data_IF_507578862297
#
_entry.id   IF_507578862297
#
_cell.length_a   1.000
_cell.length_b   1.000
_cell.length_c   1.000
_cell.angle_alpha   90.00
_cell.angle_beta   90.00
_cell.angle_gamma   90.00
#
_symmetry.space_group_name_H-M   'P 1'
#
loop_
_entity.id
_entity.type
_entity.pdbx_description
1 polymer ?
#
# COMPACT_ATOMS: atom_id res chain seq x y z
N UNK A 1 13.16 -3.25 2.82
CA UNK A 1 13.80 -2.14 3.90
C UNK A 1 12.46 -1.24 3.23
N UNK A 2 12.15 -1.11 2.11
CA UNK A 2 11.08 -0.06 1.57
C UNK A 2 9.84 -0.11 1.60
N UNK A 3 9.03 -1.07 1.80
CA UNK A 3 8.18 -1.54 2.68
C UNK A 3 7.79 -1.00 4.23
N UNK A 4 8.81 -1.07 4.92
CA UNK A 4 9.07 -0.39 6.27
C UNK A 4 9.51 0.88 6.24
N UNK A 5 10.00 1.65 5.10
CA UNK A 5 9.56 2.82 5.26
C UNK A 5 8.73 3.67 4.93
N UNK A 6 7.24 2.42 4.01
CA UNK A 6 6.76 3.21 3.18
C UNK A 6 5.28 2.81 4.13
N UNK A 7 5.32 1.82 5.26
CA UNK A 7 4.56 2.29 6.65
C UNK A 7 4.90 3.20 7.28
N UNK A 8 6.07 3.62 7.38
CA UNK A 8 6.48 5.17 8.28
C UNK A 8 5.94 6.31 7.64
N UNK A 9 5.88 6.15 6.43
CA UNK A 9 5.78 7.82 5.83
C UNK A 9 4.26 7.77 5.62
N UNK A 10 3.33 6.65 5.46
CA UNK A 10 1.79 6.72 5.71
C UNK A 10 1.23 6.76 6.91
N UNK A 11 1.68 6.56 8.22
CA UNK A 11 1.01 6.73 9.32
C UNK A 11 1.61 8.08 9.70
N UNK A 12 3.08 8.38 9.23
CA UNK A 12 3.78 9.98 9.37
C UNK A 12 2.68 10.93 8.61
N UNK A 13 1.81 10.48 7.71
CA UNK A 13 1.08 11.36 6.83
C UNK A 13 -0.60 11.17 7.42
N UNK A 14 -0.92 10.18 8.12
CA UNK A 14 -2.23 10.09 9.18
C UNK A 14 -2.01 10.73 10.16
N UNK A 15 -1.01 10.65 10.56
CA UNK A 15 -0.62 11.94 11.93
C UNK A 15 -0.65 13.42 11.57
N UNK A 16 0.00 13.56 10.46
CA UNK A 16 -0.22 14.73 9.86
C UNK A 16 -1.45 15.49 9.46
N UNK A 17 -2.67 14.76 8.95
CA UNK A 17 -3.62 14.65 8.60
C UNK A 17 -4.37 15.58 9.49
N UNK A 18 -4.23 14.78 10.91
CA UNK A 18 -5.33 14.83 12.20
C UNK A 18 -4.80 16.17 12.58
N UNK A 19 -3.11 16.64 12.70
CA UNK A 19 -2.51 17.73 13.17
C UNK A 19 -3.03 19.08 12.80
N UNK A 20 -2.99 19.15 11.36
CA UNK A 20 -2.83 20.16 10.46
C UNK A 20 -4.41 20.27 10.41
N UNK A 21 -5.51 19.26 10.42
CA UNK A 21 -7.32 19.10 11.39
C UNK A 21 -7.31 20.09 12.12
N UNK A 22 -6.32 19.31 13.37
CA UNK A 22 -6.46 20.09 14.76
C UNK A 22 -6.57 21.75 14.74
N UNK A 23 -5.64 22.37 14.05
CA UNK A 23 -5.69 23.67 15.13
C UNK A 23 -5.64 24.51 13.67
N UNK A 24 -5.88 24.52 12.37
CA UNK A 24 -5.28 25.43 11.42
C UNK A 24 -6.83 25.76 10.33
N UNK A 25 -8.00 25.07 10.37
CA UNK A 25 -9.26 25.20 10.32
C UNK A 25 -9.95 26.67 10.33
N UNK A 26 -8.94 27.45 11.21
CA UNK A 26 -9.46 28.81 11.54
C UNK A 26 -8.62 29.63 11.03
N UNK A 27 -7.00 29.39 10.29
CA UNK A 27 -6.28 30.47 9.71
C UNK A 27 -6.39 30.77 8.15
N UNK A 28 -7.08 29.44 7.74
CA UNK A 28 -6.35 28.81 6.14
C UNK A 28 -7.29 29.85 5.18
N UNK A 29 -8.45 30.68 5.68
CA UNK A 29 -9.29 30.97 4.58
C UNK A 29 -8.75 32.12 4.29
N UNK A 30 -8.05 32.79 5.36
CA UNK A 30 -7.94 34.23 5.68
C UNK A 30 -6.52 34.37 4.32
N UNK A 31 -5.64 33.35 4.71
CA UNK A 31 -4.14 33.67 4.24
C UNK A 31 -4.30 32.62 2.85
N UNK A 32 -4.94 31.88 2.57
CA UNK A 32 -5.00 30.92 1.18
C UNK A 32 -5.88 30.43 0.80
N UNK A 33 -6.88 31.50 0.82
CA UNK A 33 -8.12 31.47 0.01
C UNK A 33 -8.60 29.57 -0.40
N UNK A 34 -8.67 28.69 0.85
CA UNK A 34 -8.84 27.44 0.67
C UNK A 34 -10.30 27.79 1.62
N UNK A 35 -11.63 27.39 1.04
CA UNK A 35 -12.61 27.11 1.38
C UNK A 35 -12.57 26.44 2.59
N UNK A 36 -12.28 26.90 4.29
CA UNK A 36 -12.33 26.09 5.08
C UNK A 36 -13.75 25.04 5.01
N UNK A 37 -14.65 25.49 4.85
CA UNK A 37 -16.27 24.76 4.66
C UNK A 37 -16.45 23.60 3.85
N UNK A 38 -15.76 23.81 3.00
CA UNK A 38 -15.47 22.96 1.85
C UNK A 38 -14.46 21.30 2.19
N UNK A 39 -13.40 21.64 3.17
CA UNK A 39 -12.95 20.78 3.55
C UNK A 39 -12.89 20.39 4.83
N UNK A 40 -13.89 20.65 5.74
CA UNK A 40 -14.53 20.36 6.63
C UNK A 40 -15.79 19.37 6.42
N UNK A 41 -16.08 19.72 5.29
CA UNK A 41 -17.63 18.98 4.61
C UNK A 41 -16.27 17.36 4.54
N UNK A 42 -15.69 17.41 3.71
CA UNK A 42 -14.69 16.45 2.96
C UNK A 42 -14.20 15.28 4.23
N UNK A 43 -13.90 16.12 5.05
CA UNK A 43 -13.52 15.87 6.55
C UNK A 43 -14.35 15.06 7.27
N UNK A 44 -15.73 15.12 6.92
CA UNK A 44 -16.91 14.51 7.48
C UNK A 44 -16.67 13.33 6.61
N UNK A 45 -16.78 13.45 5.16
CA UNK A 45 -16.56 11.84 4.38
C UNK A 45 -15.32 10.87 5.07
N UNK A 46 -14.32 11.63 5.17
CA UNK A 46 -12.88 11.10 5.98
C UNK A 46 -13.69 10.21 7.11
N UNK A 47 -14.53 10.48 7.77
CA UNK A 47 -14.57 10.04 9.31
C UNK A 47 -15.82 9.29 9.05
N UNK A 48 -16.75 9.21 7.79
CA UNK A 48 -17.73 8.38 7.54
C UNK A 48 -17.58 6.91 7.52
N UNK A 49 -18.73 5.94 8.03
CA UNK A 49 -18.43 4.47 7.59
C UNK A 49 -18.48 3.86 6.06
N UNK A 50 -17.27 3.27 6.25
CA UNK A 50 -16.45 2.45 4.70
C UNK A 50 -17.32 1.40 4.31
N UNK A 51 -17.64 1.40 3.33
CA UNK A 51 -18.30 0.19 3.14
C UNK A 51 -16.86 -0.38 2.00
N UNK A 52 -16.26 -1.00 2.86
CA UNK A 52 -15.18 -1.99 2.24
C UNK A 52 -15.05 -3.11 0.83
N UNK A 53 -16.78 -3.45 0.74
CA UNK A 53 -16.81 -4.29 0.02
C UNK A 53 -16.76 -3.31 -1.58
N UNK A 54 -17.32 -2.42 -1.35
CA UNK A 54 -17.19 -1.69 -2.49
C UNK A 54 -15.73 -0.94 -2.48
N UNK A 55 -14.63 -0.61 -1.70
CA UNK A 55 -13.16 0.11 -1.82
C UNK A 55 -12.42 -0.67 -2.42
N UNK A 56 -13.04 -2.37 -1.96
CA UNK A 56 -11.71 -3.60 -1.62
C UNK A 56 -12.54 -4.75 -2.26
N UNK A 57 -13.40 -4.75 -4.02
CA UNK A 57 -14.04 -5.35 -4.03
C UNK A 57 -13.12 -7.19 -4.84
N UNK A 58 -11.76 -7.00 -4.10
CA UNK A 58 -11.07 -7.85 -4.37
C UNK A 58 -10.05 -8.39 -3.39
N UNK A 59 -10.14 -7.71 -2.20
CA UNK A 59 -10.19 -8.49 -0.84
C UNK A 59 -10.22 -10.22 -0.66
N UNK A 60 -8.65 -10.89 -0.82
CA UNK A 60 -8.32 -12.04 -0.17
C UNK A 60 -9.67 -12.20 1.06
N UNK A 61 -10.21 -13.57 0.74
CA UNK A 61 -11.01 -14.53 1.77
C UNK A 61 -10.21 -15.30 2.55
N UNK A 62 -10.35 -15.95 3.37
CA UNK A 62 -9.75 -16.91 3.83
C UNK A 62 -9.86 -18.56 3.07
N UNK A 63 -10.48 -18.81 2.09
CA UNK A 63 -10.09 -19.87 1.70
C UNK A 63 -9.05 -19.33 0.40
N UNK A 64 -8.95 -18.10 0.46
CA UNK A 64 -7.82 -17.86 -0.29
C UNK A 64 -6.01 -18.60 -0.25
N UNK A 65 -6.20 -18.44 0.90
CA UNK A 65 -4.79 -18.36 1.68
C UNK A 65 -3.90 -19.92 1.09
N UNK A 66 -4.68 -21.36 1.52
CA UNK A 66 -4.45 -22.33 1.37
C UNK A 66 -3.57 -22.58 -0.28
N UNK A 67 -4.74 -22.53 -0.60
CA UNK A 67 -4.38 -22.40 -2.79
C UNK A 67 -3.24 -21.51 -3.18
N UNK A 68 -3.15 -20.14 -2.44
CA UNK A 68 -1.94 -19.77 -2.78
C UNK A 68 -0.54 -20.15 -2.41
N UNK A 69 -0.68 -20.82 -0.88
CA UNK A 69 0.62 -21.15 -0.54
C UNK A 69 1.40 -22.59 -1.76
N UNK A 70 -0.11 -23.20 -2.39
CA UNK A 70 0.52 -24.71 -3.28
C UNK A 70 0.43 -23.80 -4.64
N UNK A 71 0.13 -23.12 -5.05
CA UNK A 71 0.54 -22.38 -6.10
C UNK A 71 1.70 -21.81 -6.67
N UNK A 72 2.12 -21.29 -5.14
CA UNK A 72 3.47 -20.55 -4.94
C UNK A 72 4.50 -21.46 -4.84
N UNK A 73 4.32 -22.62 -4.08
CA UNK A 73 4.81 -23.78 -3.44
C UNK A 73 5.41 -24.62 -4.98
N UNK A 74 4.21 -24.83 -5.88
CA UNK A 74 4.68 -25.83 -7.13
C UNK A 74 5.86 -25.06 -7.81
N UNK A 75 5.61 -23.77 -7.93
CA UNK A 75 6.81 -23.37 -8.52
C UNK A 75 7.97 -22.89 -8.39
N UNK A 76 7.88 -22.65 -6.56
CA UNK A 76 9.37 -22.52 -5.72
C UNK A 76 9.38 -23.21 -4.58
N UNK A 77 9.62 -24.44 -4.91
CA UNK A 77 9.01 -25.39 -3.67
C UNK A 77 9.84 -25.17 -2.04
N UNK A 78 8.83 -25.15 -1.02
CA UNK A 78 9.15 -24.96 0.31
C UNK A 78 9.18 -23.27 0.73
N UNK A 79 9.03 -22.27 -0.63
CA UNK A 79 9.34 -21.11 -0.01
C UNK A 79 7.86 -20.48 0.61
N UNK A 80 6.92 -21.11 0.82
CA UNK A 80 5.93 -20.65 1.83
C UNK A 80 5.85 -22.03 2.40
N UNK A 81 5.65 -22.05 3.63
CA UNK A 81 5.16 -22.94 4.90
C UNK A 81 4.05 -22.23 5.99
N UNK A 82 3.17 -23.16 6.25
CA UNK A 82 2.09 -22.96 7.58
C UNK A 82 2.48 -23.72 8.79
N UNK A 83 2.76 -22.85 9.58
CA UNK A 83 2.79 -22.99 11.29
C UNK A 83 1.19 -23.78 11.01
N UNK A 84 0.92 -24.56 11.95
CA UNK A 84 -0.50 -25.07 12.52
C UNK A 84 -0.67 -24.94 13.78
N UNK A 85 0.38 -24.53 14.71
CA UNK A 85 0.01 -24.28 15.96
C UNK A 85 -0.17 -22.83 16.52
N UNK A 86 1.02 -21.84 15.76
CA UNK A 86 0.43 -20.48 15.36
C UNK A 86 -0.56 -20.27 14.49
N UNK A 87 -1.03 -21.25 13.61
CA UNK A 87 -1.76 -20.55 12.32
C UNK A 87 -1.00 -19.31 11.56
N UNK A 88 -0.40 -19.34 10.96
CA UNK A 88 0.74 -18.32 10.43
C UNK A 88 1.55 -18.85 9.10
N UNK A 89 1.13 -17.98 8.67
CA UNK A 89 1.92 -18.56 7.04
C UNK A 89 3.68 -17.81 7.08
N UNK A 90 4.46 -18.15 6.91
CA UNK A 90 6.01 -17.83 6.96
C UNK A 90 6.74 -18.06 5.62
N UNK A 91 7.68 -17.08 5.40
CA UNK A 91 8.36 -17.22 4.17
C UNK A 91 9.91 -17.32 4.42
N UNK A 92 10.50 -18.66 3.23
CA UNK A 92 11.38 -19.09 3.82
C UNK A 92 12.55 -18.06 3.16
N UNK A 93 13.59 -18.13 3.95
CA UNK A 93 14.94 -17.26 3.95
C UNK A 93 15.31 -17.80 2.89
N UNK A 94 15.45 -18.98 2.44
CA UNK A 94 15.39 -19.27 0.83
C UNK A 94 14.91 -20.25 0.13
N UNK A 95 15.01 -19.64 -0.93
CA UNK A 95 13.93 -20.10 -2.50
C UNK A 95 14.60 -21.07 -3.39
N UNK A 96 14.25 -22.54 -3.33
CA UNK A 96 14.12 -23.53 -4.37
C UNK A 96 14.38 -22.48 -5.53
N UNK A 97 15.37 -23.21 -6.71
CA UNK A 97 15.12 -22.89 -7.99
C UNK A 97 13.79 -22.67 -8.54
N UNK A 98 13.15 -21.83 -9.60
CA UNK A 98 11.61 -21.72 -10.12
C UNK A 98 11.93 -22.91 -11.32
N UNK A 99 11.04 -23.90 -10.81
CA UNK A 99 10.45 -24.90 -11.60
C UNK A 99 10.04 -24.51 -12.70
N UNK A 100 9.41 -23.58 -12.76
CA UNK A 100 8.74 -22.67 -13.84
C UNK A 100 8.28 -21.83 -14.12
N UNK A 101 7.23 -21.15 -15.03
CA UNK A 101 6.52 -19.99 -14.37
C UNK A 101 5.62 -19.87 -13.76
N UNK A 102 6.04 -19.20 -12.99
CA UNK A 102 5.10 -18.57 -11.73
C UNK A 102 4.22 -17.74 -11.74
N UNK A 103 2.66 -17.84 -12.24
CA UNK A 103 1.81 -17.00 -12.59
C UNK A 103 0.91 -17.06 -10.88
N UNK A 104 0.18 -15.70 -10.87
CA UNK A 104 -0.14 -15.09 -9.22
C UNK A 104 -1.31 -14.29 -10.26
N UNK A 105 -2.69 -14.39 -9.69
CA UNK A 105 -3.74 -13.72 -9.55
C UNK A 105 -3.75 -12.24 -8.45
N UNK A 106 -4.03 -11.45 -8.87
CA UNK A 106 -3.95 -9.62 -8.41
C UNK A 106 -4.19 -10.49 -6.57
N UNK A 107 -5.25 -10.96 -5.98
CA UNK A 107 -5.19 -11.70 -4.91
C UNK A 107 -4.31 -12.26 -4.41
N UNK A 108 -3.90 -13.53 -5.15
CA UNK A 108 -2.41 -14.53 -4.71
C UNK A 108 -1.41 -13.36 -4.46
N UNK A 109 -0.95 -12.54 -5.47
CA UNK A 109 0.03 -11.06 -4.76
C UNK A 109 -0.21 -10.22 -3.84
N UNK A 110 -1.57 -10.01 -2.98
CA UNK A 110 -2.23 -9.42 -2.18
C UNK A 110 -1.99 -10.35 -0.83
N UNK A 111 -2.54 -11.42 -0.92
CA UNK A 111 -1.67 -12.77 0.18
C UNK A 111 -0.29 -12.87 0.77
N UNK A 112 0.57 -12.54 -0.79
CA UNK A 112 1.64 -12.75 -0.85
C UNK A 112 2.53 -11.72 0.16
N UNK A 113 2.02 -10.91 -0.14
CA UNK A 113 2.67 -8.91 -0.13
C UNK A 113 2.48 -9.07 1.78
N UNK A 114 1.29 -9.33 2.20
CA UNK A 114 0.83 -9.71 3.60
C UNK A 114 1.57 -10.69 4.50
N UNK A 115 1.85 -11.71 3.61
CA UNK A 115 2.92 -12.65 4.61
C UNK A 115 4.33 -12.01 4.61
N UNK A 116 4.94 -11.37 3.58
CA UNK A 116 5.81 -10.49 3.46
C UNK A 116 6.04 -9.54 4.68
N UNK A 117 5.18 -8.59 4.95
CA UNK A 117 4.69 -7.47 5.59
C UNK A 117 4.69 -8.49 6.86
N UNK A 118 3.90 -9.53 7.45
CA UNK A 118 4.14 -10.26 8.52
C UNK A 118 5.88 -10.88 9.71
N UNK A 119 6.30 -11.52 8.19
CA UNK A 119 7.40 -11.39 8.68
C UNK A 119 8.60 -10.15 9.21
N UNK A 120 8.33 -9.31 8.76
CA UNK A 120 9.60 -8.37 9.14
C UNK A 120 9.45 -7.99 10.55
N UNK A 121 10.66 -8.53 10.94
CA UNK A 121 10.81 -8.09 11.99
C UNK A 121 11.70 -6.50 12.62
N UNK A 122 11.46 -6.02 13.50
CA UNK A 122 12.17 -4.55 13.89
C UNK A 122 10.94 -3.42 14.53
N UNK A 123 11.53 -2.62 15.26
CA UNK A 123 11.44 -1.23 16.01
C UNK A 123 10.82 -0.23 14.49
N UNK A 124 9.30 0.05 14.28
CA UNK A 124 8.89 0.68 13.24
C UNK A 124 9.09 2.24 13.92
N UNK A 125 10.03 2.69 15.01
CA UNK A 125 9.58 3.96 15.23
C UNK A 125 9.48 5.20 14.12
N UNK A 126 8.81 6.16 14.30
CA UNK A 126 8.89 7.61 13.37
C UNK A 126 8.70 9.04 14.29
N UNK A 127 9.98 9.65 14.12
CA UNK A 127 10.17 11.52 14.57
C UNK A 127 8.56 12.12 14.05
N UNK A 128 7.43 12.13 14.48
CA UNK A 128 6.81 13.57 14.24
C UNK A 128 6.40 14.17 14.94
N UNK A 129 7.00 16.02 14.66
CA UNK A 129 6.57 16.74 15.90
C UNK A 129 7.29 16.51 16.94
N UNK A 130 8.95 16.02 16.71
CA UNK A 130 9.43 16.11 17.81
C UNK A 130 9.31 14.56 19.03
N UNK A 131 8.17 14.12 18.40
CA UNK A 131 7.63 12.62 19.39
C UNK A 131 8.05 11.31 18.49
N UNK A 132 8.44 10.19 19.31
CA UNK A 132 8.88 9.29 18.11
C UNK A 132 7.40 8.28 18.50
N UNK A 133 7.05 6.97 17.47
CA UNK A 133 5.87 6.74 17.27
C UNK A 133 6.35 5.03 16.60
N UNK A 134 5.91 4.31 17.54
CA UNK A 134 5.76 2.86 17.07
C UNK A 134 4.82 2.95 16.08
N UNK A 135 5.46 2.28 14.92
CA UNK A 135 4.03 2.23 13.77
C UNK A 135 3.60 0.33 13.85
N UNK A 136 4.16 -0.59 14.76
CA UNK A 136 3.77 -1.61 14.92
C UNK A 136 2.44 -1.44 15.72
N UNK A 137 2.33 -0.69 15.91
CA UNK A 137 0.83 -0.14 16.95
C UNK A 137 -0.25 0.06 15.95
N UNK A 138 -0.34 0.02 14.82
CA UNK A 138 -1.18 0.70 13.80
C UNK A 138 -2.09 -0.40 13.21
N UNK A 139 -2.31 -1.13 13.15
CA UNK A 139 -2.65 -2.50 12.41
C UNK A 139 -2.59 -2.68 10.79
N UNK A 140 -1.68 -2.29 10.65
CA UNK A 140 -1.83 -2.03 9.36
C UNK A 140 -1.78 -3.38 8.35
N UNK A 141 -2.13 -3.21 7.16
CA UNK A 141 -2.99 -4.56 6.46
C UNK A 141 -2.51 -3.72 4.90
N UNK A 142 -2.47 -4.79 4.15
CA UNK A 142 -3.09 -4.51 2.20
C UNK A 142 -4.16 -5.56 2.29
N UNK A 143 -5.32 -4.82 2.30
CA UNK A 143 -6.41 -5.09 1.99
C UNK A 143 -6.79 -5.77 0.40
N UNK A 144 -6.31 -4.71 -0.45
CA UNK A 144 -6.18 -5.55 -1.57
C UNK A 144 -5.17 -5.16 -2.73
N UNK A 145 -4.82 -6.28 -3.72
CA UNK A 145 -4.19 -5.83 -4.74
C UNK A 145 -4.68 -5.71 -5.99
N UNK A 146 -5.14 -5.21 -7.26
CA UNK A 146 -6.04 -5.16 -8.41
C UNK A 146 -5.24 -5.03 -9.23
N UNK A 147 -5.41 -5.63 -10.55
CA UNK A 147 -4.58 -5.58 -11.72
C UNK A 147 -5.87 -5.31 -12.79
N UNK A 148 -5.71 -3.97 -13.39
CA UNK A 148 -6.71 -3.71 -14.64
C UNK A 148 -5.82 -3.21 -15.98
N UNK A 149 -6.33 -3.14 -16.63
CA UNK A 149 -6.05 -2.86 -18.01
C UNK A 149 -5.56 -1.66 -18.07
N UNK A 150 -4.16 -1.25 -18.15
CA UNK A 150 -4.16 0.43 -18.47
C UNK A 150 -3.59 0.80 -20.00
N UNK A 151 -3.33 2.57 -20.00
CA UNK A 151 -3.01 2.62 -21.18
C UNK A 151 -1.91 1.98 -22.17
N UNK A 152 -1.97 1.86 -23.25
CA UNK A 152 -0.53 1.63 -23.98
C UNK A 152 0.14 0.33 -23.39
N UNK A 153 -0.96 -0.49 -23.38
CA UNK A 153 -0.21 -1.95 -22.81
C UNK A 153 0.34 -2.17 -21.30
N UNK A 154 0.11 -0.63 -20.44
CA UNK A 154 0.89 -0.70 -19.11
C UNK A 154 -0.37 -1.71 -18.22
N UNK A 155 -0.30 -1.81 -17.04
CA UNK A 155 -1.39 -2.19 -15.94
C UNK A 155 -1.71 -1.11 -15.14
N UNK A 156 -2.52 -0.93 -14.80
CA UNK A 156 -3.06 0.12 -13.72
C UNK A 156 -3.24 -1.49 -12.34
N UNK A 157 -1.98 -1.34 -11.39
CA UNK A 157 -1.80 -1.71 -10.11
C UNK A 157 -2.51 -0.78 -9.00
N UNK A 158 -3.87 -1.56 -8.46
CA UNK A 158 -4.37 -0.68 -7.65
C UNK A 158 -3.96 -1.63 -6.14
N UNK A 159 -3.59 -0.49 -4.67
CA UNK A 159 -3.00 -1.20 -3.92
C UNK A 159 -4.48 -0.19 -2.56
N UNK A 160 -5.16 -1.62 -2.15
CA UNK A 160 -5.92 -0.40 -0.65
C UNK A 160 -5.16 -1.11 0.46
N UNK A 161 -5.09 -0.47 1.69
CA UNK A 161 -4.53 -0.45 2.61
C UNK A 161 -5.26 -0.03 3.51
N UNK A 162 -5.26 -0.08 4.58
CA UNK A 162 -5.75 0.01 6.07
C UNK A 162 -4.48 0.24 6.89
N UNK A 163 -4.98 1.27 8.03
CA UNK A 163 -4.67 2.06 9.14
C UNK A 163 -5.62 1.78 10.29
N UNK A 164 -5.26 0.88 11.25
CA UNK A 164 -6.48 1.66 12.38
C UNK A 164 -5.87 2.78 13.39
N UNK A 165 -7.09 3.80 13.45
CA UNK A 165 -6.41 5.13 14.39
C UNK A 165 -6.84 5.11 15.33
N UNK A 166 -7.53 4.14 16.09
CA UNK A 166 -7.69 3.95 17.49
C UNK A 166 -6.95 4.59 18.28
N UNK A 167 -5.55 4.45 18.78
CA UNK A 167 -4.43 4.73 19.68
C UNK A 167 -4.22 6.24 19.33
N UNK A 168 -4.53 6.87 17.96
CA UNK A 168 -4.52 8.49 18.17
C UNK A 168 -5.50 9.22 18.28
N UNK A 169 -6.95 8.55 18.47
CA UNK A 169 -8.05 8.82 18.86
C UNK A 169 -8.08 9.38 20.43
N UNK A 170 -7.75 8.03 21.59
CA UNK A 170 -7.76 7.94 22.39
C UNK A 170 -7.12 9.16 22.98
N UNK A 171 -5.64 9.46 21.98
CA UNK A 171 -5.49 10.60 23.01
C UNK A 171 -5.54 12.21 22.56
N UNK A 172 -6.99 12.16 21.70
CA UNK A 172 -7.64 13.54 21.06
C UNK A 172 -8.72 14.24 22.50
N UNK A 173 -8.29 13.80 23.62
CA UNK A 173 -9.04 13.95 24.44
C UNK A 173 -9.40 15.41 25.08
N UNK A 174 -8.23 16.69 24.57
CA UNK A 174 -7.78 17.79 24.97
C UNK A 174 -8.30 18.59 23.91
N UNK A 175 -8.76 19.54 24.20
CA UNK A 175 -9.11 21.19 23.46
C UNK A 175 -7.87 21.30 22.73
N UNK A 176 -8.10 21.82 21.72
CA UNK A 176 -9.49 21.92 20.46
C UNK A 176 -9.25 20.36 19.77
N UNK A 177 -8.27 19.35 20.37
CA UNK A 177 -8.41 17.71 19.08
C UNK A 177 -9.72 17.12 19.36
N UNK A 178 -10.66 17.42 21.10
CA UNK A 178 -11.70 16.83 21.22
C UNK A 178 -12.26 16.85 20.34
N UNK A 179 -12.75 18.48 19.82
CA UNK A 179 -13.70 18.31 18.65
C UNK A 179 -14.12 17.69 17.41
N UNK A 180 -12.88 17.35 17.31
CA UNK A 180 -12.14 16.60 16.26
C UNK A 180 -11.84 15.28 16.37
N UNK A 181 -11.80 14.52 17.22
CA UNK A 181 -12.35 13.41 17.60
C UNK A 181 -13.48 12.29 16.75
N UNK A 182 -14.22 13.05 16.57
CA UNK A 182 -15.57 12.50 15.65
C UNK A 182 -15.63 12.53 14.81
N UNK A 183 -14.52 13.50 13.80
CA UNK A 183 -14.12 13.32 12.32
C UNK A 183 -12.65 12.59 12.02
N UNK A 184 -12.10 12.08 12.94
CA UNK A 184 -11.20 10.80 13.07
C UNK A 184 -11.88 9.48 12.71
N UNK A 185 -11.50 9.22 11.39
CA UNK A 185 -12.16 7.49 11.41
C UNK A 185 -11.53 6.48 12.15
N UNK A 186 -12.00 5.44 12.38
CA UNK A 186 -11.56 4.66 12.82
C UNK A 186 -10.38 3.94 12.46
N UNK A 187 -10.71 3.62 11.18
CA UNK A 187 -9.31 3.08 10.10
C UNK A 187 -9.77 3.88 9.07
N UNK A 188 -8.00 4.42 8.51
CA UNK A 188 -7.85 4.60 7.24
C UNK A 188 -8.05 4.19 6.59
N UNK A 189 -8.81 4.02 5.24
CA UNK A 189 -8.18 3.57 3.87
C UNK A 189 -7.66 4.28 2.85
N UNK A 190 -6.39 3.73 1.82
CA UNK A 190 -5.66 4.42 1.14
C UNK A 190 -5.91 3.40 0.29
N UNK A 191 -6.73 4.11 -1.07
CA UNK A 191 -6.44 3.12 -2.43
C UNK A 191 -5.80 4.00 -2.94
N UNK A 192 -4.60 3.22 -4.01
CA UNK A 192 -3.31 4.09 -4.29
C UNK A 192 -3.51 3.13 -5.88
N UNK A 193 -3.73 3.86 -6.87
CA UNK A 193 -3.82 3.52 -8.53
C UNK A 193 -2.09 4.30 -8.85
N UNK A 194 -1.29 3.27 -9.38
CA UNK A 194 -0.10 3.48 -10.41
C UNK A 194 -0.75 2.61 -11.44
N UNK A 195 0.18 3.10 -12.55
CA UNK A 195 0.24 2.44 -13.85
C UNK A 195 2.02 2.27 -14.04
N UNK A 196 1.85 0.83 -14.80
CA UNK A 196 3.33 0.08 -14.65
C UNK A 196 3.04 -0.18 -15.87
N UNK A 197 3.95 0.42 -16.33
CA UNK A 197 4.74 -0.05 -18.05
C UNK A 197 6.03 -0.80 -17.48
N UNK A 198 6.02 -2.08 -18.62
CA UNK A 198 7.25 -2.83 -18.44
C UNK A 198 7.61 -2.46 -19.61
N UNK A 199 9.13 -1.84 -19.62
CA UNK A 199 9.87 -1.64 -20.90
C UNK A 199 11.29 -2.70 -21.20
N UNK A 200 11.73 -1.82 -22.36
CA UNK A 200 12.88 -3.29 -22.70
C UNK A 200 13.92 -3.24 -21.96
N UNK A 201 13.61 -4.54 -21.57
CA UNK A 201 14.76 -5.20 -20.87
C UNK A 201 14.35 -5.62 -19.47
N UNK A 202 15.43 -6.95 -18.83
CA UNK A 202 14.89 -7.66 -17.46
C UNK A 202 14.50 -6.53 -16.61
N UNK A 203 13.73 -7.05 -15.97
CA UNK A 203 13.36 -6.12 -14.53
C UNK A 203 13.20 -4.36 -14.57
N UNK A 204 13.13 -4.05 -15.70
CA UNK A 204 12.88 -2.76 -16.07
C UNK A 204 11.63 -2.12 -16.38
N UNK A 205 10.85 -1.50 -15.70
CA UNK A 205 9.67 -0.51 -15.83
C UNK A 205 9.35 0.50 -15.28
N UNK A 206 8.65 1.37 -15.76
CA UNK A 206 7.97 2.56 -15.38
C UNK A 206 6.96 2.57 -14.73
N UNK A 207 6.82 3.58 -13.51
CA UNK A 207 5.71 3.77 -12.75
C UNK A 207 5.41 5.19 -13.05
N UNK A 208 3.84 5.57 -13.03
CA UNK A 208 3.25 6.91 -12.97
C UNK A 208 1.90 7.08 -12.33
N UNK A 209 1.68 7.94 -11.75
CA UNK A 209 0.51 8.12 -10.95
C UNK A 209 -0.92 7.85 -12.06
N UNK A 210 -1.65 7.16 -10.84
CA UNK A 210 -2.89 7.81 -11.67
C UNK A 210 -4.06 8.12 -11.10
N UNK A 211 -4.44 7.74 -9.10
CA UNK A 211 -5.37 8.21 -8.94
C UNK A 211 -4.93 7.77 -7.22
N UNK A 212 -5.55 8.23 -6.23
CA UNK A 212 -5.66 8.38 -4.78
C UNK A 212 -7.05 8.37 -4.34
N UNK A 213 -7.43 7.37 -3.34
CA UNK A 213 -8.70 7.51 -2.57
C UNK A 213 -8.75 7.53 -0.96
N UNK A 214 -9.29 8.37 -0.11
CA UNK A 214 -8.57 7.80 1.44
C UNK A 214 -10.11 8.15 1.46
N UNK A 215 -10.73 6.81 2.41
CA UNK A 215 -12.11 6.60 2.61
C UNK A 215 -13.19 6.78 1.57
N UNK A 216 -13.87 7.40 1.78
CA UNK A 216 -14.96 8.15 0.74
C UNK A 216 -14.80 9.04 0.15
N UNK A 217 -13.32 9.94 0.29
CA UNK A 217 -12.81 10.68 -0.13
C UNK A 217 -12.38 10.24 -2.07
N UNK A 218 -13.08 10.98 -2.92
CA UNK A 218 -11.62 11.08 -4.29
C UNK A 218 -11.49 12.01 -4.82
N UNK A 219 -10.74 12.49 -6.11
CA UNK A 219 -10.42 13.19 -6.80
C UNK A 219 -10.38 14.54 -6.41
N UNK A 220 -11.05 15.59 -6.55
CA UNK A 220 -10.73 16.94 -5.76
C UNK A 220 -10.71 17.17 -4.73
N UNK A 221 -11.25 16.19 -3.44
CA UNK A 221 -11.36 15.69 -2.62
C UNK A 221 -10.19 15.90 -2.13
N UNK A 222 -9.66 15.05 -2.56
CA UNK A 222 -8.09 14.26 -2.08
C UNK A 222 -7.08 15.29 -2.96
N UNK A 223 -7.17 16.08 -3.21
CA UNK A 223 -6.44 17.14 -3.90
C UNK A 223 -6.17 18.40 -3.05
N UNK A 224 -7.64 19.03 -2.20
CA UNK A 224 -8.09 20.13 -1.71
C UNK A 224 -7.33 19.44 -0.42
N UNK A 225 -7.20 18.17 -0.20
CA UNK A 225 -6.57 17.97 1.25
C UNK A 225 -4.93 18.63 1.36
N UNK A 226 -4.35 17.37 0.11
CA UNK A 226 -3.09 17.45 -0.39
C UNK A 226 -2.39 18.97 -0.37
N UNK A 227 -3.46 19.50 -0.68
CA UNK A 227 -2.84 21.08 -1.01
C UNK A 227 -3.05 21.95 0.25
N UNK A 228 -3.40 21.59 1.27
CA UNK A 228 -3.69 22.05 2.58
C UNK A 228 -2.67 21.10 3.40
N UNK A 229 -2.23 19.71 3.24
CA UNK A 229 -1.02 18.92 4.03
C UNK A 229 0.22 19.90 3.52
N UNK A 230 0.39 20.20 2.20
CA UNK A 230 1.80 20.81 1.24
C UNK A 230 1.95 21.80 2.08
N UNK A 231 1.07 22.51 2.47
CA UNK A 231 1.01 23.90 2.88
C UNK A 231 1.78 24.31 4.12
N UNK A 232 1.00 23.05 5.52
CA UNK A 232 1.39 23.20 6.84
C UNK A 232 2.33 21.85 7.23
N UNK A 233 2.83 21.31 6.17
CA UNK A 233 4.17 20.26 6.69
C UNK A 233 5.15 19.57 5.25
N UNK A 234 4.58 20.32 4.40
CA UNK A 234 5.34 19.57 3.11
C UNK A 234 5.55 18.47 2.64
N UNK A 235 4.32 18.00 2.47
CA UNK A 235 3.83 16.51 1.91
C UNK A 235 4.02 16.10 0.60
N UNK A 236 3.95 17.27 -0.11
CA UNK A 236 4.13 17.84 -1.80
C UNK A 236 2.39 17.46 -1.81
N UNK A 237 1.79 17.12 -3.72
CA UNK A 237 1.07 16.87 -4.23
C UNK A 237 0.48 15.50 -3.89
N UNK A 238 -1.34 15.34 -4.37
CA UNK A 238 -1.69 14.23 -4.60
C UNK A 238 -1.09 12.62 -5.44
N UNK A 239 -0.56 13.40 -6.51
CA UNK A 239 0.46 12.97 -7.61
C UNK A 239 1.76 11.94 -7.26
N UNK A 240 2.51 13.03 -6.76
CA UNK A 240 3.53 12.42 -6.38
C UNK A 240 3.87 11.56 -4.75
N UNK A 241 2.85 11.74 -3.88
CA UNK A 241 2.22 10.79 -2.53
C UNK A 241 1.94 9.84 -3.49
N UNK A 242 0.69 9.31 -4.18
CA UNK A 242 0.26 8.49 -5.15
C UNK A 242 1.02 7.38 -5.43
N UNK A 243 2.16 8.01 -6.59
CA UNK A 243 3.35 7.68 -6.94
C UNK A 243 4.22 6.99 -6.13
N UNK A 244 4.67 8.10 -4.51
CA UNK A 244 5.78 7.39 -4.13
C UNK A 244 4.86 6.23 -3.18
N UNK A 245 3.49 6.39 -3.18
CA UNK A 245 2.81 5.01 -2.46
C UNK A 245 2.58 3.77 -3.66
N UNK A 246 2.08 4.00 -4.43
CA UNK A 246 1.79 2.81 -5.48
C UNK A 246 2.64 2.32 -5.44
N UNK A 247 3.81 3.12 -6.07
CA UNK A 247 5.51 2.22 -6.55
C UNK A 247 6.19 1.56 -5.62
N UNK A 248 6.13 2.14 -4.19
CA UNK A 248 6.48 1.04 -3.05
C UNK A 248 5.99 0.14 -3.14
N UNK A 249 4.80 -0.40 -3.63
CA UNK A 249 4.68 -2.27 -4.01
C UNK A 249 4.96 -2.64 -4.73
N UNK A 250 4.67 -1.61 -6.30
CA UNK A 250 5.44 -2.60 -7.27
C UNK A 250 7.01 -2.54 -7.17
N UNK A 251 7.49 -2.01 -6.42
CA UNK A 251 9.20 -2.07 -5.97
C UNK A 251 9.47 -3.22 -5.41
N UNK A 252 8.48 -3.61 -4.62
CA UNK A 252 8.79 -4.54 -3.48
C UNK A 252 8.00 -5.75 -3.33
N UNK A 253 7.35 -6.08 -5.02
CA UNK A 253 6.84 -7.01 -6.05
C UNK A 253 7.86 -7.60 -6.89
N UNK A 254 8.11 -6.37 -7.74
CA UNK A 254 9.14 -6.83 -9.35
C UNK A 254 10.63 -6.58 -8.40
N UNK A 255 10.68 -5.07 -8.17
CA UNK A 255 12.43 -4.72 -7.61
C UNK A 255 13.25 -4.73 -9.16
N UNK A 256 14.46 -4.17 -9.24
CA UNK A 256 15.48 -4.34 -10.01
C UNK A 256 16.79 -3.81 -9.07
N UNK A 257 17.97 -3.33 -10.05
CA UNK A 257 19.57 -2.87 -9.39
C UNK A 257 19.53 -2.32 -8.30
N UNK A 258 18.37 -0.87 -8.64
CA UNK A 258 18.71 -0.19 -7.70
C UNK A 258 17.61 -0.34 -6.38
N UNK A 259 16.90 -0.79 -6.59
CA UNK A 259 15.69 -1.37 -5.28
C UNK A 259 15.28 -2.94 -5.63
N UNK A 260 15.85 -3.10 -4.30
CA UNK A 260 15.39 -4.83 -3.55
C UNK A 260 13.70 -4.60 -3.19
N UNK A 261 13.31 -5.78 -4.81
CA UNK A 261 12.16 -6.25 -5.30
C UNK A 261 11.94 -7.61 -4.59
N UNK A 262 10.76 -8.62 -4.52
CA UNK A 262 10.98 -9.84 -4.40
C UNK A 262 11.34 -10.70 -5.49
N UNK A 263 10.76 -10.42 -6.77
CA UNK A 263 11.23 -11.08 -7.93
C UNK A 263 12.62 -10.65 -8.79
N UNK A 264 12.66 -9.29 -8.29
CA UNK A 264 14.71 -9.64 -8.47
C UNK A 264 15.54 -9.95 -7.61
N UNK A 265 15.29 -10.26 -6.11
CA UNK A 265 15.85 -10.31 -5.17
C UNK A 265 16.04 -11.94 -5.27
N UNK A 266 15.14 -12.71 -5.40
CA UNK A 266 14.90 -13.82 -5.71
C UNK A 266 15.63 -14.09 -6.98
N UNK A 267 15.53 -13.56 -8.31
CA UNK A 267 16.51 -13.81 -9.40
C UNK A 267 17.77 -13.79 -9.16
N UNK A 268 18.53 -12.52 -8.65
CA UNK A 268 19.99 -12.37 -7.92
C UNK A 268 20.22 -13.48 -6.73
N UNK A 269 19.55 -14.38 -6.62
CA UNK A 269 20.10 -15.64 -5.40
C UNK A 269 20.63 -16.46 -6.49
N UNK A 270 21.67 -16.96 -5.77
CA UNK A 270 22.73 -18.14 -6.27
C UNK A 270 21.74 -19.54 -7.03
N UNK A 271 21.71 -19.73 -7.69
CA UNK A 271 21.14 -20.80 -8.37
C UNK A 271 19.51 -20.70 -8.50
N UNK A 272 18.78 -19.68 -8.62
CA UNK A 272 17.59 -19.13 -9.26
C UNK A 272 18.01 -19.10 -10.39
N UNK A 273 16.28 -19.37 -11.10
CA UNK A 273 16.10 -19.45 -12.71
C UNK A 273 15.47 -18.75 -13.14
N UNK A 274 15.16 -17.55 -12.34
CA UNK A 274 14.05 -16.60 -13.06
C UNK A 274 14.87 -15.07 -13.40
N UNK A 275 14.46 -15.37 -14.77
CA UNK A 275 15.39 -14.40 -16.05
C UNK A 275 14.66 -13.11 -15.83
N UNK A 276 13.21 -13.04 -15.45
CA UNK A 276 12.52 -11.71 -15.91
C UNK A 276 11.38 -12.07 -15.01
N UNK A 277 10.20 -10.63 -15.29
CA UNK A 277 8.65 -10.82 -14.69
C UNK A 277 7.93 -10.07 -15.88
N UNK A 278 6.43 -10.41 -15.84
CA UNK A 278 5.97 -9.52 -16.84
C UNK A 278 4.62 -9.51 -16.17
N UNK A 279 3.80 -9.20 -17.02
CA UNK A 279 1.77 -9.38 -16.75
C UNK A 279 1.36 -9.73 -18.19
N UNK A 280 0.22 -10.85 -17.35
CA UNK A 280 -0.29 -11.19 -19.02
C UNK A 280 -1.73 -11.95 -18.82
N UNK A 281 -2.35 -11.27 -19.75
CA UNK A 281 -3.84 -11.39 -19.99
C UNK A 281 -4.37 -12.66 -20.18
N UNK A 282 -5.17 -13.70 -19.09
CA UNK A 282 -5.78 -14.79 -20.04
C UNK A 282 -7.48 -14.59 -19.86
N UNK A 283 -7.60 -14.73 -20.83
CA UNK A 283 -9.20 -14.20 -20.58
C UNK A 283 -9.82 -12.97 -19.78
N UNK A 284 -9.84 -12.50 -18.90
CA UNK A 284 -10.70 -11.56 -18.01
C UNK A 284 -9.33 -11.10 -17.06
N UNK A 285 -8.43 -12.06 -16.32
CA UNK A 285 -7.40 -12.11 -15.54
C UNK A 285 -6.32 -11.75 -15.74
N UNK A 286 -5.84 -10.64 -15.36
CA UNK A 286 -4.61 -10.28 -15.37
C UNK A 286 -3.41 -10.71 -14.68
N UNK A 287 -2.53 -11.70 -14.45
CA UNK A 287 -2.11 -12.50 -13.80
C UNK A 287 -0.43 -11.78 -13.90
N UNK A 288 0.57 -11.83 -12.56
CA UNK A 288 1.95 -11.04 -12.57
C UNK A 288 2.42 -12.49 -12.98
N UNK A 289 3.83 -12.60 -13.22
CA UNK A 289 4.76 -13.42 -13.89
C UNK A 289 6.25 -13.54 -13.77
N UNK A 290 6.20 -14.41 -12.52
CA UNK A 290 7.99 -15.08 -12.30
C UNK A 290 8.25 -15.43 -14.24
N UNK A 291 9.13 -14.81 -14.82
CA UNK A 291 9.65 -15.81 -15.54
C UNK A 291 10.47 -16.63 -15.24
N UNK A 292 10.57 -18.24 -15.83
CA UNK A 292 11.63 -18.76 -15.58
C UNK A 292 12.99 -18.77 -16.60
N UNK A 293 14.11 -18.93 -16.61
CA UNK A 293 15.14 -18.91 -17.40
C UNK A 293 15.29 -19.97 -18.27
N UNK A 294 15.23 -19.85 -19.46
CA UNK A 294 15.38 -21.11 -20.48
C UNK A 294 16.52 -21.88 -20.32
#
# INVERSE_FOLDING_TARGET
MILRRLIKGLIGLVLTIILVVGGTILIVNAKYGINIISVAKSLGKLGGDVDVTTLAPKAPKEADYAPTMHVINDALAGFITYDEEEQKYSISSSASPLSKDLKLTDTQVCILINWILEGQEGSMNVNIAGKEVDLKEYDFKVVQIQFTEGAEGAINYNVVMSISLTKIKDKMNGFPFSLLKGKVPDTLYLSSTVSVLKTAGAFKYEVSSVSLALNNMTGDEVDKLFKLLNIFVGVGDVSTFNLSLGKSFVDALIGNADVSGLTYSLASSSGSNIADFTFEKVGETIYYVMKKSL
#
